data_IF_690921025216
#
_entry.id   IF_690921025216
#
_cell.length_a   1.000
_cell.length_b   1.000
_cell.length_c   1.000
_cell.angle_alpha   90.00
_cell.angle_beta   90.00
_cell.angle_gamma   90.00
#
_symmetry.space_group_name_H-M   'P 1'
#
loop_
_entity.id
_entity.type
_entity.pdbx_description
1 polymer ?
#
# COMPACT_ATOMS: atom_id res chain seq x y z
N UNK A 1 13.64 13.06 -1.96
CA UNK A 1 13.34 11.79 -1.90
C UNK A 1 14.30 10.96 -2.12
N UNK A 2 14.67 10.07 -1.77
CA UNK A 2 15.86 8.93 -1.48
C UNK A 2 15.99 7.94 -2.56
N UNK A 3 17.19 7.56 -2.91
CA UNK A 3 17.63 6.96 -4.04
C UNK A 3 16.46 5.79 -4.00
N UNK A 4 16.08 4.88 -2.62
CA UNK A 4 14.95 3.92 -3.18
C UNK A 4 13.70 4.43 -3.77
N UNK A 5 13.67 5.97 -3.13
CA UNK A 5 12.34 6.45 -3.29
C UNK A 5 12.29 7.13 -5.34
N UNK A 6 13.77 7.24 -5.84
CA UNK A 6 13.63 7.10 -7.73
C UNK A 6 13.95 5.67 -7.98
N UNK A 7 13.83 5.07 -7.47
CA UNK A 7 14.31 3.61 -8.15
C UNK A 7 12.87 2.81 -8.34
N UNK A 8 11.95 2.86 -7.52
CA UNK A 8 10.78 2.48 -7.16
C UNK A 8 9.96 3.02 -8.11
N UNK A 9 9.67 4.46 -7.86
CA UNK A 9 9.05 5.17 -9.34
C UNK A 9 9.88 5.15 -10.78
N UNK A 10 10.96 4.97 -10.82
CA UNK A 10 11.34 4.76 -12.02
C UNK A 10 10.66 3.25 -12.75
N UNK A 11 10.74 2.72 -11.54
CA UNK A 11 10.37 1.17 -12.03
C UNK A 11 9.23 1.38 -12.29
N UNK A 12 7.86 1.99 -11.82
CA UNK A 12 6.60 1.85 -12.23
C UNK A 12 6.83 2.80 -13.41
N UNK A 13 7.09 3.74 -13.44
CA UNK A 13 7.07 4.74 -14.88
C UNK A 13 7.74 3.93 -16.22
N UNK A 14 8.49 3.09 -15.81
CA UNK A 14 9.16 2.12 -17.09
C UNK A 14 8.02 0.67 -17.30
N UNK A 15 7.78 0.23 -16.12
CA UNK A 15 6.56 -0.62 -16.26
C UNK A 15 4.83 -0.33 -16.87
N UNK A 16 4.85 0.96 -17.07
CA UNK A 16 4.15 1.53 -17.53
C UNK A 16 4.21 1.46 -19.29
N UNK A 17 5.20 1.12 -19.44
CA UNK A 17 5.36 0.54 -20.93
C UNK A 17 4.62 -0.69 -21.09
N UNK A 18 4.34 -1.43 -20.08
CA UNK A 18 3.67 -2.76 -20.36
C UNK A 18 2.14 -2.62 -20.31
N UNK A 19 1.97 -2.49 -18.50
CA UNK A 19 0.34 -1.94 -18.02
C UNK A 19 -0.01 -0.35 -18.64
N UNK A 20 -0.88 -0.65 -19.48
CA UNK A 20 -1.05 0.74 -20.42
C UNK A 20 -0.80 0.93 -21.71
N UNK A 21 0.71 0.85 -21.73
CA UNK A 21 0.80 1.20 -23.10
C UNK A 21 0.99 -0.46 -24.30
N UNK A 22 1.29 -1.06 -23.65
CA UNK A 22 1.22 -2.38 -23.87
C UNK A 22 0.23 -2.96 -24.39
N UNK A 23 0.02 -3.37 -22.83
CA UNK A 23 -1.69 -4.20 -22.29
C UNK A 23 -2.68 -2.67 -22.38
N UNK A 24 -3.04 -2.12 -23.57
CA UNK A 24 -3.96 -0.91 -23.42
C UNK A 24 -5.31 -1.03 -22.57
N UNK A 25 -5.51 -0.16 -22.01
CA UNK A 25 -7.00 -0.34 -21.02
C UNK A 25 -7.71 0.64 -21.35
N UNK A 26 -9.21 0.83 -21.72
CA UNK A 26 -10.16 1.78 -22.04
C UNK A 26 -11.38 2.23 -21.04
N UNK A 27 -10.85 1.81 -19.79
CA UNK A 27 -11.98 2.61 -18.77
C UNK A 27 -10.97 3.37 -17.79
N UNK A 28 -10.31 3.83 -18.02
CA UNK A 28 -9.34 5.01 -17.29
C UNK A 28 -9.66 4.66 -15.82
N UNK A 29 -9.92 5.48 -15.14
CA UNK A 29 -10.18 5.88 -13.58
C UNK A 29 -10.77 4.21 -12.84
N UNK A 30 -11.34 3.46 -13.53
CA UNK A 30 -12.17 2.60 -13.28
C UNK A 30 -11.29 1.33 -12.99
N UNK A 31 -10.72 1.12 -13.60
CA UNK A 31 -9.53 -0.10 -13.80
C UNK A 31 -8.21 0.22 -13.11
N UNK A 32 -7.97 1.73 -12.51
CA UNK A 32 -6.84 2.48 -11.97
C UNK A 32 -6.51 1.11 -11.34
N UNK A 33 -7.37 0.17 -9.92
CA UNK A 33 -6.85 -0.44 -9.25
C UNK A 33 -5.89 -1.72 -10.33
N UNK A 34 -6.02 -1.72 -11.50
CA UNK A 34 -5.19 -2.30 -12.24
C UNK A 34 -3.51 -2.13 -12.80
N UNK A 35 -3.82 -0.59 -13.53
CA UNK A 35 -3.10 -0.27 -14.12
C UNK A 35 -2.23 0.45 -13.24
N UNK A 36 -2.36 1.04 -12.54
CA UNK A 36 -1.75 1.67 -11.91
C UNK A 36 -1.16 0.79 -9.90
N UNK A 37 -2.33 -0.31 -9.50
CA UNK A 37 -2.32 -0.68 -8.38
C UNK A 37 -0.92 -2.35 -8.88
N UNK A 38 -1.17 -2.62 -10.00
CA UNK A 38 -0.36 -3.69 -9.72
C UNK A 38 0.71 -3.06 -10.34
N UNK A 39 0.97 -1.92 -10.84
CA UNK A 39 1.79 -1.29 -11.67
C UNK A 39 3.12 -0.86 -10.25
N UNK A 40 2.55 -0.36 -8.97
CA UNK A 40 3.14 -0.61 -7.75
C UNK A 40 3.12 -1.59 -7.22
N UNK A 41 2.73 -3.24 -7.49
CA UNK A 41 3.14 -4.15 -7.02
C UNK A 41 4.62 -4.74 -7.39
N UNK A 42 4.13 -4.66 -9.07
CA UNK A 42 5.65 -5.30 -10.04
C UNK A 42 6.47 -4.14 -9.52
N UNK A 43 6.62 -3.30 -9.89
CA UNK A 43 7.73 -2.21 -9.36
C UNK A 43 8.29 -2.49 -8.63
N UNK A 44 7.86 -3.00 -6.98
CA UNK A 44 8.47 -3.36 -6.10
C UNK A 44 9.54 -5.03 -6.12
N UNK A 45 8.26 -6.03 -7.04
CA UNK A 45 8.87 -7.47 -7.33
C UNK A 45 9.83 -7.43 -8.11
N UNK A 46 9.91 -6.39 -9.03
CA UNK A 46 10.90 -6.28 -10.04
C UNK A 46 12.05 -5.92 -9.49
N UNK A 47 11.91 -4.79 -8.31
CA UNK A 47 12.91 -4.03 -7.88
C UNK A 47 13.89 -5.25 -6.77
N UNK A 48 12.91 -6.21 -6.05
CA UNK A 48 13.67 -7.15 -5.57
C UNK A 48 14.41 -8.27 -6.41
N UNK A 49 13.73 -8.83 -7.24
CA UNK A 49 13.85 -9.88 -8.34
C UNK A 49 15.20 -9.36 -9.05
N UNK A 50 15.70 -8.39 -9.06
CA UNK A 50 16.66 -7.72 -9.71
C UNK A 50 17.85 -7.38 -8.96
N UNK A 51 17.20 -7.10 -7.36
CA UNK A 51 18.24 -7.67 -6.38
C UNK A 51 18.55 -5.95 -6.43
N UNK A 52 18.53 -4.90 -6.89
CA UNK A 52 18.32 -3.69 -7.00
C UNK A 52 17.64 -3.01 -5.41
N UNK A 53 16.91 -3.39 -4.99
CA UNK A 53 16.46 -3.28 -3.77
C UNK A 53 16.97 -4.40 -3.28
N UNK A 54 17.46 -4.52 -1.23
CA UNK A 54 17.02 -5.10 -0.07
C UNK A 54 16.19 -5.75 -0.48
N UNK A 55 16.26 -7.09 0.55
CA UNK A 55 15.00 -7.70 0.84
C UNK A 55 14.46 -6.96 1.85
N UNK A 56 15.18 -6.07 2.42
CA UNK A 56 14.53 -5.18 4.07
C UNK A 56 13.96 -4.17 3.87
N UNK A 57 14.19 -3.59 2.22
CA UNK A 57 13.92 -2.80 1.36
C UNK A 57 12.19 -2.52 1.17
N UNK A 58 12.48 -4.03 0.84
CA UNK A 58 11.31 -4.37 0.03
C UNK A 58 10.21 -4.84 1.04
N UNK A 59 10.00 -5.27 1.95
CA UNK A 59 9.95 -5.45 3.76
C UNK A 59 8.44 -4.16 3.60
N UNK A 60 9.92 -2.89 3.88
CA UNK A 60 9.53 -1.35 4.36
C UNK A 60 8.36 -1.16 3.31
N UNK A 61 9.16 -1.18 2.13
CA UNK A 61 7.76 -0.50 0.71
C UNK A 61 5.80 -1.26 1.12
N UNK A 62 6.74 -2.93 1.32
CA UNK A 62 5.44 -3.43 1.35
C UNK A 62 4.32 -2.73 2.71
N UNK A 63 4.81 -3.24 3.82
CA UNK A 63 4.30 -2.28 5.18
C UNK A 63 3.81 -1.17 4.86
N UNK A 64 4.91 0.16 4.27
CA UNK A 64 3.97 1.30 3.88
C UNK A 64 2.48 1.60 3.13
N UNK A 65 3.20 0.37 2.50
CA UNK A 65 1.39 0.12 1.16
C UNK A 65 0.11 -0.76 1.85
N UNK A 66 0.76 -1.55 2.66
CA UNK A 66 -0.65 -2.36 3.92
C UNK A 66 -1.04 -1.19 5.04
N UNK A 67 0.18 -0.60 5.47
CA UNK A 67 -0.67 0.80 6.22
C UNK A 67 -1.07 1.87 5.38
N UNK A 68 -0.59 2.19 4.33
CA UNK A 68 -1.74 3.36 3.52
C UNK A 68 -3.40 2.48 3.10
N UNK A 69 -3.23 1.42 2.94
CA UNK A 69 -4.40 0.73 2.12
C UNK A 69 -5.57 0.69 3.72
N UNK A 70 -4.64 -0.24 4.62
CA UNK A 70 -6.05 -0.74 5.73
C UNK A 70 -6.10 0.44 6.65
N UNK A 71 -5.58 1.52 6.63
CA UNK A 71 -5.68 2.74 7.45
C UNK A 71 -6.10 4.11 6.58
N UNK A 72 -6.60 3.96 5.47
CA UNK A 72 -6.99 4.62 4.05
C UNK A 72 -8.65 4.97 5.08
N UNK A 73 -9.09 6.15 5.24
CA UNK A 73 -10.30 6.63 5.54
C UNK A 73 -11.26 6.29 4.66
N UNK A 74 -11.11 5.71 3.42
CA UNK A 74 -11.70 5.71 2.08
C UNK A 74 -11.89 4.27 1.87
N UNK A 75 -10.85 3.13 2.47
CA UNK A 75 -10.54 1.88 2.40
C UNK A 75 -11.84 1.65 1.65
N UNK A 76 -13.13 1.62 2.22
CA UNK A 76 -14.77 0.86 1.86
C UNK A 76 -15.11 2.04 0.72
N UNK A 77 -14.33 2.64 -0.01
CA UNK A 77 -14.89 3.79 -1.42
C UNK A 77 -15.48 2.39 -2.74
N UNK A 78 -16.72 1.93 -2.78
CA UNK A 78 -16.84 1.41 -4.17
C UNK A 78 -15.91 1.81 -5.37
N UNK A 79 -15.91 0.88 -6.32
CA UNK A 79 -14.99 1.19 -7.82
C UNK A 79 -15.67 2.39 -8.42
N UNK A 80 -16.92 2.15 -8.58
CA UNK A 80 -17.87 3.25 -9.65
C UNK A 80 -18.30 4.73 -8.67
N UNK A 81 -17.98 4.83 -7.83
CA UNK A 81 -17.68 6.27 -6.82
C UNK A 81 -16.52 7.06 -7.45
N UNK A 82 -14.77 5.73 -7.07
CA UNK A 82 -13.79 6.34 -7.11
C UNK A 82 -13.31 7.24 -7.99
N UNK A 83 -14.40 6.94 -9.37
CA UNK A 83 -14.26 8.09 -10.78
C UNK A 83 -15.20 9.62 -10.32
N UNK A 84 -15.98 9.06 -9.66
CA UNK A 84 -16.95 10.77 -9.35
C UNK A 84 -16.21 11.47 -8.23
N UNK A 85 -15.66 11.03 -7.07
CA UNK A 85 -14.61 11.99 -5.93
C UNK A 85 -13.77 11.75 -5.96
N UNK A 86 -12.76 11.45 -7.48
CA UNK A 86 -11.55 11.30 -7.55
C UNK A 86 -10.64 13.04 -7.29
N UNK A 87 -11.37 13.65 -7.72
CA UNK A 87 -11.07 15.03 -8.01
C UNK A 87 -11.44 15.72 -6.98
N UNK A 88 -12.25 14.93 -5.95
CA UNK A 88 -12.42 15.79 -4.64
C UNK A 88 -11.88 15.64 -3.20
N UNK A 89 -11.22 14.18 -3.32
CA UNK A 89 -10.24 13.58 -2.14
C UNK A 89 -8.92 12.87 -2.25
N UNK A 90 -7.75 13.35 -2.08
CA UNK A 90 -6.81 12.94 -2.40
C UNK A 90 -6.69 11.47 -2.02
N UNK A 91 -7.39 11.03 -0.89
CA UNK A 91 -6.96 9.45 -0.64
C UNK A 91 -7.88 8.48 -1.40
N UNK A 92 -8.92 9.24 -2.34
CA UNK A 92 -9.96 8.95 -2.89
C UNK A 92 -8.80 8.21 -4.04
N UNK A 93 -8.09 9.21 -4.42
CA UNK A 93 -7.36 9.31 -5.72
C UNK A 93 -6.03 8.25 -5.51
N UNK A 94 -5.60 7.69 -4.33
CA UNK A 94 -4.74 6.93 -3.80
C UNK A 94 -5.08 5.44 -3.74
N UNK A 95 -6.29 5.54 -3.04
CA UNK A 95 -7.17 4.57 -2.67
C UNK A 95 -6.99 2.94 -4.36
N UNK A 96 -6.99 3.70 -5.33
CA UNK A 96 -7.19 2.26 -6.46
C UNK A 96 -5.36 2.10 -6.70
N UNK A 97 -4.48 2.67 -6.18
CA UNK A 97 -2.85 2.23 -6.21
C UNK A 97 -3.42 0.93 -4.96
N UNK A 98 -3.26 1.47 -3.79
CA UNK A 98 -3.39 0.60 -2.54
C UNK A 98 -4.29 -0.69 -2.84
N UNK A 99 -5.41 -0.64 -3.12
CA UNK A 99 -6.30 -1.64 -3.05
C UNK A 99 -6.02 -2.75 -4.02
N UNK A 100 -5.16 -2.15 -5.23
CA UNK A 100 -4.72 -3.18 -6.26
C UNK A 100 -3.59 -3.49 -5.95
N UNK A 101 -2.63 -2.77 -5.55
CA UNK A 101 -1.36 -3.39 -5.19
C UNK A 101 -1.73 -5.17 -4.02
N UNK A 102 -2.28 -4.52 -3.00
CA UNK A 102 -3.08 -5.40 -1.93
C UNK A 102 -3.23 -6.39 -2.52
N UNK A 103 -4.53 -6.15 -3.88
CA UNK A 103 -5.36 -7.69 -4.62
C UNK A 103 -4.37 -7.95 -5.55
N UNK A 104 -3.26 -7.14 -6.08
CA UNK A 104 -2.30 -8.21 -6.62
C UNK A 104 -1.80 -9.41 -5.84
N UNK A 105 -1.14 -9.20 -4.58
CA UNK A 105 -0.55 -10.09 -3.88
C UNK A 105 -1.21 -11.13 -3.00
N UNK A 106 -2.79 -10.93 -2.84
CA UNK A 106 -3.95 -11.66 -2.84
C UNK A 106 -4.24 -12.71 -3.74
N UNK A 107 -4.17 -12.03 -5.33
CA UNK A 107 -4.33 -13.61 -6.19
C UNK A 107 -3.12 -13.88 -6.72
N UNK A 108 -2.12 -13.43 -6.61
CA UNK A 108 -0.39 -14.26 -6.74
C UNK A 108 -0.66 -15.32 -5.48
N UNK A 109 -0.80 -15.25 -4.56
CA UNK A 109 -1.50 -16.10 -3.48
C UNK A 109 -1.94 -17.73 -3.85
N UNK A 110 -3.33 -16.71 -4.61
CA UNK A 110 -4.44 -17.65 -4.73
C UNK A 110 -4.32 -18.46 -5.94
N UNK A 111 -2.81 -17.72 -7.15
CA UNK A 111 -3.00 -19.18 -8.32
C UNK A 111 -1.79 -19.89 -7.43
N UNK A 112 -1.20 -19.49 -6.83
CA UNK A 112 -0.14 -20.48 -5.97
C UNK A 112 -1.05 -21.67 -4.99
N UNK A 113 -1.78 -21.11 -4.42
CA UNK A 113 -2.78 -22.03 -3.82
C UNK A 113 -3.14 -23.24 -5.11
N UNK A 114 -3.79 -22.63 -6.12
CA UNK A 114 -4.21 -23.96 -7.33
C UNK A 114 -3.15 -24.40 -7.87
N UNK A 115 -1.89 -24.02 -8.24
CA UNK A 115 -0.91 -24.40 -8.77
C UNK A 115 0.50 -23.78 -8.28
N UNK A 116 1.24 -24.07 -7.46
CA UNK A 116 2.37 -24.16 -6.69
C UNK A 116 3.48 -23.15 -7.69
N UNK A 117 3.38 -23.95 -9.09
CA UNK A 117 4.37 -23.57 -10.25
C UNK A 117 3.87 -22.60 -11.07
N UNK A 118 2.50 -22.07 -10.78
CA UNK A 118 2.19 -20.54 -11.24
C UNK A 118 2.01 -19.77 -11.22
N UNK A 119 1.96 -18.49 -11.05
CA UNK A 119 1.96 -16.49 -10.60
C UNK A 119 0.99 -15.96 -10.96
N UNK A 120 1.28 -14.74 -10.44
CA UNK A 120 -0.19 -13.51 -10.97
C UNK A 120 1.26 -13.35 -12.56
N UNK A 121 2.45 -13.82 -12.32
CA UNK A 121 3.08 -13.37 -13.62
C UNK A 121 2.84 -14.31 -14.91
N UNK A 122 2.20 -15.01 -14.90
CA UNK A 122 1.44 -16.21 -16.09
C UNK A 122 0.59 -15.28 -16.48
N UNK A 123 -0.53 -14.58 -15.49
CA UNK A 123 -1.83 -14.36 -15.97
C UNK A 123 -1.63 -12.64 -16.75
N UNK A 124 0.00 -12.20 -16.11
CA UNK A 124 0.11 -11.21 -17.01
C UNK A 124 0.77 -11.46 -17.96
N UNK A 125 1.46 -12.55 -18.50
CA UNK A 125 2.02 -12.89 -19.47
C UNK A 125 1.72 -13.35 -20.62
N UNK A 126 -0.14 -13.61 -20.03
CA UNK A 126 -1.07 -14.01 -21.07
C UNK A 126 -1.73 -12.70 -21.49
N UNK A 127 -2.05 -11.96 -20.90
CA UNK A 127 -2.40 -10.71 -20.95
C UNK A 127 -2.03 -9.58 -22.37
N UNK A 128 -0.53 -9.99 -21.87
CA UNK A 128 0.70 -9.60 -23.00
C UNK A 128 0.91 -10.11 -24.56
N UNK A 129 0.93 -11.36 -24.16
CA UNK A 129 0.88 -12.28 -25.36
C UNK A 129 -0.11 -11.55 -26.13
N UNK A 130 -1.71 -11.44 -25.90
CA UNK A 130 -2.85 -11.40 -26.52
C UNK A 130 -3.35 -9.92 -26.68
N UNK A 131 -2.12 -8.99 -25.89
CA UNK A 131 -2.72 -7.38 -26.02
C UNK A 131 -2.41 -6.68 -27.33
N UNK A 132 -2.56 -7.41 -28.87
CA UNK A 132 -2.72 -6.82 -29.82
C UNK A 132 -4.29 -7.04 -30.12
N UNK A 133 -4.70 -8.04 -29.77
CA UNK A 133 -6.03 -8.70 -30.11
C UNK A 133 -7.25 -7.91 -29.53
N UNK A 134 -6.60 -7.59 -28.05
CA UNK A 134 -8.09 -7.54 -26.79
C UNK A 134 -7.08 -6.91 -25.75
N UNK A 135 -7.58 -5.65 -25.38
CA UNK A 135 -7.68 -4.82 -24.81
C UNK A 135 -7.81 -5.25 -23.19
N UNK A 136 -7.05 -4.84 -22.07
CA UNK A 136 -7.65 -5.24 -20.80
C UNK A 136 -9.10 -4.69 -20.47
N UNK A 137 -10.04 -5.42 -20.18
CA UNK A 137 -10.84 -5.22 -19.52
C UNK A 137 -11.12 -6.15 -17.82
N UNK A 138 -11.88 -6.17 -16.87
CA UNK A 138 -11.89 -7.09 -16.23
C UNK A 138 -12.66 -7.92 -16.34
N UNK A 139 -13.44 -8.24 -17.40
CA UNK A 139 -14.45 -9.64 -18.08
C UNK A 139 -12.98 -10.40 -18.64
N UNK A 140 -12.33 -9.66 -19.20
CA UNK A 140 -11.24 -10.57 -20.00
C UNK A 140 -9.64 -10.92 -19.00
N UNK A 141 -10.10 -9.57 -17.84
CA UNK A 141 -8.83 -11.00 -17.17
C UNK A 141 -9.68 -12.10 -16.41
N UNK A 142 -11.03 -12.01 -16.33
CA UNK A 142 -11.29 -12.97 -15.14
C UNK A 142 -11.70 -14.45 -16.18
N UNK A 143 -11.60 -14.05 -17.54
CA UNK A 143 -11.22 -14.98 -18.36
C UNK A 143 -9.91 -15.87 -18.39
N UNK A 144 -9.10 -14.37 -18.38
CA UNK A 144 -7.36 -15.58 -18.62
C UNK A 144 -7.19 -16.25 -17.28
N UNK A 145 -7.85 -15.67 -15.65
CA UNK A 145 -7.21 -16.44 -14.51
C UNK A 145 -8.04 -17.24 -14.65
N UNK A 146 -9.28 -17.68 -14.99
CA UNK A 146 -10.28 -19.26 -14.55
C UNK A 146 -8.60 -20.50 -15.20
N UNK A 147 -7.99 -20.17 -15.86
CA UNK A 147 -6.85 -20.92 -16.54
C UNK A 147 -6.22 -21.39 -14.93
N UNK A 148 -6.02 -20.23 -14.33
CA UNK A 148 -4.96 -20.69 -13.36
C UNK A 148 -6.05 -20.85 -11.38
N UNK A 149 -7.13 -20.25 -12.18
CA UNK A 149 -8.04 -20.38 -10.27
C UNK A 149 -9.29 -21.01 -11.43
N UNK A 150 -9.63 -22.27 -11.04
CA UNK A 150 -10.76 -22.86 -12.02
C UNK A 150 -12.01 -22.55 -11.85
N UNK A 151 -11.88 -22.11 -10.30
CA UNK A 151 -13.25 -21.05 -9.59
C UNK A 151 -13.49 -19.80 -10.58
N UNK A 152 -12.70 -19.35 -11.33
CA UNK A 152 -12.38 -17.88 -11.47
C UNK A 152 -12.35 -17.00 -10.09
N UNK A 153 -12.81 -16.12 -10.55
CA UNK A 153 -12.35 -14.90 -9.55
C UNK A 153 -13.45 -13.45 -9.33
N UNK A 154 -14.41 -13.85 -10.10
CA UNK A 154 -15.92 -12.92 -10.11
C UNK A 154 -16.20 -12.44 -8.97
N UNK A 155 -16.61 -13.56 -7.58
CA UNK A 155 -16.55 -12.85 -6.54
C UNK A 155 -15.47 -12.04 -5.86
N UNK A 156 -14.19 -12.35 -5.75
CA UNK A 156 -13.23 -11.44 -5.24
C UNK A 156 -13.27 -10.11 -6.00
N UNK A 157 -13.05 -10.02 -7.70
CA UNK A 157 -13.61 -8.77 -7.67
C UNK A 157 -14.74 -7.73 -7.54
N UNK A 158 -15.91 -8.59 -7.57
CA UNK A 158 -16.77 -8.00 -7.09
C UNK A 158 -16.95 -7.41 -5.49
N UNK A 159 -16.30 -8.04 -4.59
CA UNK A 159 -16.72 -7.64 -2.98
C UNK A 159 -15.45 -6.69 -3.29
N UNK A 160 -14.05 -7.03 -3.53
CA UNK A 160 -13.35 -5.88 -3.12
C UNK A 160 -13.02 -5.05 -3.96
N UNK A 161 -12.93 -4.86 -5.52
CA UNK A 161 -12.92 -4.10 -6.24
C UNK A 161 -13.99 -3.28 -6.30
N UNK A 162 -15.29 -3.29 -6.69
CA UNK A 162 -16.88 -3.05 -6.94
C UNK A 162 -16.97 -2.63 -5.59
N UNK A 163 -17.43 -3.29 -4.80
CA UNK A 163 -18.17 -2.94 -3.49
C UNK A 163 -17.14 -2.23 -2.49
N UNK A 164 -15.93 -2.62 -2.76
CA UNK A 164 -14.67 -1.49 -2.18
C UNK A 164 -15.05 -2.77 -0.62
N UNK A 165 -15.12 -3.68 -0.38
CA UNK A 165 -14.95 -4.41 0.97
C UNK A 165 -13.28 -4.36 1.15
N UNK A 166 -13.21 -4.52 2.33
CA UNK A 166 -11.67 -4.17 2.97
C UNK A 166 -10.84 -6.55 2.51
N UNK A 167 -9.92 -6.03 1.54
CA UNK A 167 -9.13 -7.23 1.27
C UNK A 167 -8.59 -7.82 2.93
N UNK A 168 -8.87 -9.48 2.65
CA UNK A 168 -8.28 -10.21 3.94
C UNK A 168 -7.23 -10.81 3.77
N UNK A 169 -5.95 -10.89 3.89
CA UNK A 169 -4.70 -11.54 3.79
C UNK A 169 -4.45 -12.81 4.69
N UNK A 170 -5.52 -13.33 5.27
CA UNK A 170 -5.18 -14.56 6.77
C UNK A 170 -4.66 -15.65 5.70
N UNK A 171 -5.11 -15.69 4.23
CA UNK A 171 -4.60 -17.32 3.41
C UNK A 171 -3.08 -16.60 3.24
N UNK A 172 -2.52 -15.53 2.92
CA UNK A 172 -1.79 -14.87 2.57
C UNK A 172 -0.70 -15.21 3.71
N UNK A 173 -1.02 -14.60 4.80
CA UNK A 173 -0.28 -14.74 6.54
C UNK A 173 -0.13 -16.54 6.80
N UNK A 174 -0.71 -17.50 6.01
CA UNK A 174 -0.52 -18.85 6.16
C UNK A 174 1.23 -18.84 5.10
N UNK A 175 1.07 -18.49 4.08
CA UNK A 175 2.40 -18.98 3.19
C UNK A 175 3.40 -17.27 3.62
N UNK A 176 3.09 -16.28 3.92
CA UNK A 176 4.28 -15.14 3.89
C UNK A 176 4.92 -15.08 5.36
N UNK A 177 5.06 -14.57 5.99
CA UNK A 177 6.03 -13.91 7.37
C UNK A 177 4.92 -12.57 7.59
N UNK A 178 3.70 -12.60 7.69
CA UNK A 178 2.70 -11.34 7.69
C UNK A 178 2.08 -11.51 9.27
N UNK A 179 1.62 -10.69 9.77
CA UNK A 179 1.22 -10.89 11.16
C UNK A 179 0.15 -9.59 10.90
N UNK A 180 -0.85 -9.64 11.26
CA UNK A 180 -2.20 -9.12 11.82
C UNK A 180 -2.01 -8.30 13.12
N UNK A 181 -2.03 -6.90 13.29
CA UNK A 181 -2.03 -6.63 14.34
C UNK A 181 -2.70 -5.48 14.32
N UNK A 182 -2.77 -4.60 15.83
CA UNK A 182 -3.82 -3.39 16.09
C UNK A 182 -2.61 -2.29 15.46
N UNK A 183 -3.16 -1.05 14.75
CA UNK A 183 -2.62 0.19 14.35
C UNK A 183 -3.34 1.30 14.32
N UNK A 184 -3.07 2.46 14.74
CA UNK A 184 -3.99 3.63 14.72
C UNK A 184 -3.32 4.57 13.19
N UNK A 185 -4.28 5.09 12.31
CA UNK A 185 -3.99 6.23 11.37
C UNK A 185 -2.73 7.08 12.12
N UNK A 186 -2.20 7.34 10.77
CA UNK A 186 -1.10 8.56 11.12
C UNK A 186 -1.73 9.82 11.25
N UNK A 187 -1.62 10.48 12.64
CA UNK A 187 -2.09 11.38 13.51
C UNK A 187 -1.67 12.37 14.27
N UNK A 188 -1.12 13.18 14.09
CA UNK A 188 0.34 13.85 14.93
C UNK A 188 -0.28 14.98 15.99
N UNK A 189 -1.71 14.75 16.28
CA UNK A 189 -2.59 14.98 17.11
C UNK A 189 -2.15 16.60 17.59
N UNK A 190 -2.45 17.48 16.45
CA UNK A 190 -2.46 19.04 16.07
C UNK A 190 -1.99 19.75 14.83
N UNK A 191 -2.49 20.80 14.83
CA UNK A 191 -1.96 21.95 13.52
C UNK A 191 -1.03 22.00 12.76
N UNK A 192 -0.44 21.25 11.74
CA UNK A 192 0.53 20.95 10.95
C UNK A 192 1.04 22.21 10.35
N UNK A 193 -0.33 23.42 10.18
CA UNK A 193 0.30 24.75 9.75
C UNK A 193 0.92 25.67 10.29
N UNK A 194 0.22 25.51 11.37
CA UNK A 194 0.65 26.09 12.57
C UNK A 194 2.20 25.92 13.01
N UNK A 195 2.21 24.63 13.14
CA UNK A 195 4.19 24.35 13.11
C UNK A 195 4.81 24.89 12.33
N UNK A 196 4.55 24.63 10.55
CA UNK A 196 5.16 24.64 9.96
C UNK A 196 5.62 26.29 9.56
N UNK A 197 4.67 27.02 9.35
CA UNK A 197 4.29 28.87 9.36
C UNK A 197 5.06 29.43 10.24
N UNK A 198 4.48 29.11 11.40
CA UNK A 198 4.76 29.85 12.71
C UNK A 198 5.63 29.44 13.61
N UNK A 199 6.42 28.35 13.23
CA UNK A 199 6.93 27.36 15.06
C UNK A 199 6.41 27.52 16.20
N UNK A 200 5.32 26.81 16.12
CA UNK A 200 4.10 27.15 17.52
C UNK A 200 3.15 25.70 17.54
N UNK A 201 2.98 24.83 19.06
CA UNK A 201 1.94 24.23 18.88
C UNK A 201 0.68 24.77 18.74
N UNK A 202 -0.24 24.78 17.74
CA UNK A 202 -1.51 25.03 18.24
C UNK A 202 -2.79 23.79 17.83
N UNK A 203 -3.85 24.18 18.16
CA UNK A 203 -4.98 22.70 18.55
C UNK A 203 -4.62 21.30 18.62
N UNK A 204 -3.75 21.26 19.93
CA UNK A 204 -3.60 19.68 20.31
C UNK A 204 -4.80 18.93 20.70
N UNK A 205 -4.93 18.06 20.13
CA UNK A 205 -5.44 16.84 20.76
C UNK A 205 -5.35 16.36 22.03
N UNK A 206 -6.32 16.70 23.21
CA UNK A 206 -5.82 15.97 24.41
C UNK A 206 -5.82 14.70 24.35
N UNK A 207 -6.83 13.45 23.35
CA UNK A 207 -6.30 12.32 23.87
C UNK A 207 -5.42 12.00 22.66
N UNK A 208 -4.58 13.12 22.26
CA UNK A 208 -3.09 12.68 21.64
C UNK A 208 -2.13 11.98 21.74
N UNK A 209 -1.39 11.10 21.19
CA UNK A 209 0.10 10.76 21.87
C UNK A 209 0.92 12.64 21.73
N UNK A 210 0.95 13.58 21.07
CA UNK A 210 1.85 14.48 21.31
C UNK A 210 1.34 15.24 22.81
N UNK A 211 0.24 15.17 22.83
CA UNK A 211 -0.18 15.52 24.02
C UNK A 211 0.00 14.69 25.49
N UNK A 212 0.28 13.72 25.36
CA UNK A 212 0.43 12.23 26.29
C UNK A 212 2.00 12.87 26.44
N UNK A 213 3.04 13.08 25.61
CA UNK A 213 4.27 13.29 25.70
C UNK A 213 4.75 14.35 26.30
N UNK A 214 3.64 15.44 26.69
CA UNK A 214 3.70 17.01 27.86
C UNK A 214 4.07 17.73 26.35
N UNK A 215 3.67 17.80 25.30
CA UNK A 215 3.64 19.11 24.38
C UNK A 215 2.21 19.92 24.94
N UNK A 216 1.85 21.38 24.29
CA UNK A 216 1.32 21.48 24.86
C UNK A 216 0.90 22.64 23.68
N UNK A 217 -0.14 23.66 23.42
CA UNK A 217 -0.67 24.30 22.84
C UNK A 217 0.27 25.72 23.34
N UNK A 218 0.78 26.59 22.57
CA UNK A 218 2.05 27.82 22.42
C UNK A 218 3.34 27.27 22.76
N UNK A 219 3.84 26.11 22.86
CA UNK A 219 5.17 25.47 22.66
C UNK A 219 5.86 25.61 21.61
N UNK A 220 6.59 26.72 21.58
CA UNK A 220 7.69 27.26 20.62
C UNK A 220 8.46 26.21 19.81
N UNK A 221 8.35 25.72 18.56
CA UNK A 221 9.30 24.61 18.38
C UNK A 221 10.72 25.53 17.52
N UNK A 222 11.82 24.88 18.09
CA UNK A 222 12.91 25.19 17.98
C UNK A 222 13.70 24.35 16.53
N UNK A 223 13.33 22.65 16.56
CA UNK A 223 13.52 21.70 15.86
C UNK A 223 12.38 20.71 16.12
N UNK A 224 12.21 20.25 14.41
CA UNK A 224 11.01 18.98 14.46
C UNK A 224 11.66 17.73 13.76
N UNK A 225 11.80 16.72 13.92
CA UNK A 225 12.35 15.44 13.13
C UNK A 225 10.78 14.82 13.16
N UNK A 226 10.59 14.75 11.62
CA UNK A 226 9.30 13.82 11.13
C UNK A 226 9.64 12.54 10.68
N UNK A 227 9.13 11.45 10.73
CA UNK A 227 9.40 10.09 10.05
C UNK A 227 9.63 10.27 8.81
N UNK A 228 9.61 9.66 7.74
CA UNK A 228 9.55 9.84 6.30
C UNK A 228 7.99 9.07 6.06
N UNK A 229 7.62 9.45 5.05
CA UNK A 229 6.08 9.18 4.79
C UNK A 229 5.41 9.36 6.24
N UNK A 230 5.59 9.59 6.85
CA UNK A 230 4.28 9.71 7.82
C UNK A 230 3.95 8.47 8.48
N UNK A 231 4.72 7.30 8.97
CA UNK A 231 4.20 6.14 9.26
C UNK A 231 3.98 6.60 10.86
N UNK A 232 2.47 5.89 11.27
CA UNK A 232 2.46 5.65 12.21
C UNK A 232 3.25 5.11 13.80
N UNK A 233 4.38 4.05 12.90
CA UNK A 233 4.56 3.39 14.02
C UNK A 233 6.11 4.04 14.42
N UNK A 234 6.74 5.13 13.61
CA UNK A 234 7.74 5.73 13.91
C UNK A 234 7.82 6.46 14.57
N UNK A 235 8.63 7.17 15.17
CA UNK A 235 8.75 8.08 16.62
C UNK A 235 9.08 9.32 15.82
N UNK A 236 8.25 10.56 16.09
CA UNK A 236 8.43 11.94 16.26
C UNK A 236 9.39 12.75 17.20
N UNK A 237 9.62 13.18 17.28
CA UNK A 237 10.87 14.06 17.85
C UNK A 237 10.68 15.87 17.69
N UNK A 238 10.20 16.24 18.58
CA UNK A 238 9.57 17.59 18.49
C UNK A 238 10.70 18.55 19.70
N UNK A 239 11.56 19.47 19.06
CA UNK A 239 12.30 20.14 20.31
C UNK A 239 11.74 21.61 20.84
N UNK A 240 11.49 21.92 21.34
CA UNK A 240 10.87 23.38 21.77
C UNK A 240 11.91 24.12 22.85
N UNK A 241 11.41 25.36 23.37
CA UNK A 241 12.36 25.98 24.16
C UNK A 241 11.88 25.55 25.51
N UNK A 242 10.96 24.31 25.72
CA UNK A 242 10.82 23.66 26.84
C UNK A 242 11.29 22.38 27.44
N UNK A 243 11.78 21.85 25.89
CA UNK A 243 12.58 20.73 26.35
C UNK A 243 12.20 19.55 24.51
N UNK A 244 12.19 18.49 24.80
CA UNK A 244 12.51 17.86 23.57
C UNK A 244 11.30 16.68 24.16
N UNK A 245 10.28 16.43 23.27
CA UNK A 245 9.15 15.53 23.33
C UNK A 245 8.85 14.65 22.03
N UNK A 246 8.50 12.81 22.24
CA UNK A 246 9.32 11.86 21.30
C UNK A 246 7.87 11.73 22.25
N UNK A 247 6.94 10.97 20.73
CA UNK A 247 6.01 10.58 20.67
C UNK A 247 5.65 9.39 19.14
N UNK A 248 4.89 8.37 19.20
CA UNK A 248 4.26 7.77 17.96
C UNK A 248 3.09 8.87 16.96
N UNK A 249 2.87 9.32 15.88
CA UNK A 249 2.48 10.20 15.57
C UNK A 249 0.83 9.00 14.74
N UNK A 250 0.49 8.28 16.35
CA UNK A 250 -0.87 7.35 15.63
C UNK A 250 -1.79 7.52 16.57
N UNK A 251 -2.82 7.65 15.72
CA UNK A 251 -3.85 7.72 16.37
C UNK A 251 -4.42 7.11 17.34
N UNK A 252 -5.44 7.32 18.69
CA UNK A 252 -6.23 6.02 19.31
C UNK A 252 -6.73 5.08 19.29
N UNK A 253 -8.11 5.64 17.96
CA UNK A 253 -8.46 4.40 16.92
C UNK A 253 -7.58 3.49 16.17
N UNK A 254 -7.52 2.36 16.82
CA UNK A 254 -6.88 1.03 16.06
C UNK A 254 -7.54 0.34 15.10
N UNK A 255 -7.29 0.06 14.29
CA UNK A 255 -7.69 -0.62 13.59
C UNK A 255 -6.66 -2.16 13.44
N UNK A 256 -7.18 -2.65 12.58
CA UNK A 256 -7.04 -4.13 12.24
C UNK A 256 -5.84 -4.10 10.85
N UNK A 257 -4.88 -4.37 10.95
CA UNK A 257 -3.87 -4.09 9.79
C UNK A 257 -2.90 -5.71 9.57
N UNK A 258 -2.49 -5.71 8.44
CA UNK A 258 -1.60 -6.47 7.94
C UNK A 258 -0.32 -6.08 7.80
N UNK A 259 0.68 -6.62 8.41
CA UNK A 259 2.61 -6.10 8.06
C UNK A 259 3.59 -7.59 8.29
N UNK A 260 4.29 -7.03 7.39
CA UNK A 260 5.64 -8.32 7.54
C UNK A 260 6.05 -8.26 9.76
N UNK A 261 6.34 -9.14 9.94
CA UNK A 261 7.42 -9.41 11.54
C UNK A 261 8.36 -8.17 10.90
N UNK A 262 8.71 -7.71 12.42
CA UNK A 262 9.58 -6.51 12.41
C UNK A 262 10.99 -7.34 12.70
N UNK A 263 11.09 -8.48 12.62
CA UNK A 263 12.38 -9.67 13.40
C UNK A 263 12.00 -10.51 11.98
N UNK A 264 12.26 -10.89 11.42
CA UNK A 264 12.10 -11.64 9.80
C UNK A 264 13.50 -12.70 10.21
N UNK A 265 13.20 -13.93 10.75
CA UNK A 265 14.63 -15.48 10.68
C UNK A 265 14.79 -15.25 9.07
N UNK A 266 15.91 -16.08 8.95
CA UNK A 266 16.02 -16.58 8.09
C UNK A 266 15.31 -17.90 6.99
N UNK A 267 14.52 -18.11 7.99
CA UNK A 267 13.49 -19.15 7.70
C UNK A 267 12.33 -18.23 6.45
N UNK A 268 11.82 -16.89 7.25
CA UNK A 268 11.27 -15.76 6.87
C UNK A 268 11.51 -15.08 5.55
N UNK A 269 12.94 -15.01 5.93
CA UNK A 269 13.52 -13.92 4.45
C UNK A 269 13.32 -15.50 3.51
N UNK A 270 14.05 -16.71 3.60
CA UNK A 270 13.62 -17.31 2.40
C UNK A 270 12.41 -18.00 2.06
N UNK A 271 11.48 -17.43 2.59
CA UNK A 271 9.77 -17.51 2.51
C UNK A 271 9.54 -16.71 1.35
N UNK A 272 9.79 -15.39 1.84
CA UNK A 272 9.95 -14.25 1.06
C UNK A 272 10.57 -14.05 -0.41
N UNK A 273 11.61 -14.86 -0.05
CA UNK A 273 12.19 -14.82 -1.60
C UNK A 273 11.51 -15.66 -2.84
N UNK A 274 11.29 -16.79 -2.26
CA UNK A 274 11.11 -18.16 -2.75
C UNK A 274 9.20 -18.09 -3.50
N UNK A 275 8.64 -16.92 -2.55
CA UNK A 275 6.88 -16.34 -3.02
C UNK A 275 6.82 -15.64 -4.33
N UNK A 276 8.23 -14.50 -3.83
CA UNK A 276 8.19 -13.76 -4.93
C UNK A 276 9.63 -13.94 -5.93
N UNK A 277 10.05 -15.11 -5.88
CA UNK A 277 10.87 -15.85 -7.35
C UNK A 277 9.63 -15.86 -8.28
#
# INVERSE_FOLDING_TARGET
MDKQDYITLLAHEHLHNWTGKKIRNNLGGLNYWWSEGFTDYYSRVLALRSSVITLEEFVEEFNQFFENYYLSPVINEPNNLIKTDYWKDYAIQRLPYYRGFVFALYLDNLIKENNRSKSLDNVMLVLFKTSKEQEFSSDYFKKVIKDYVPKGIDKEINEYIEQGKTIDLADVAKVLPIEKIKMGAYDRGFDKDALINNYTIKNIDENSNAYKSGLRNGDIVIKYDFPKWGSPDQIVTIKTTKGEFKFRPENANKKDIYRFKPNLSKEDKLKIKKFFS
#
